data_IF_274422922607
#
_entry.id   IF_274422922607
#
_cell.length_a   1.000
_cell.length_b   1.000
_cell.length_c   1.000
_cell.angle_alpha   90.00
_cell.angle_beta   90.00
_cell.angle_gamma   90.00
#
_symmetry.space_group_name_H-M   'P 1'
#
loop_
_entity.id
_entity.type
_entity.pdbx_description
1 polymer ?
#
# COMPACT_ATOMS: atom_id res chain seq x y z
N UNK A 1 30.40 17.39 25.59
CA UNK A 1 29.08 17.37 24.88
C UNK A 1 28.29 16.05 23.77
N UNK A 2 27.95 14.99 24.96
CA UNK A 2 27.29 14.07 24.26
C UNK A 2 27.02 14.15 23.12
N UNK A 3 26.78 13.48 21.80
CA UNK A 3 26.34 13.65 20.47
C UNK A 3 25.19 12.29 21.08
N UNK A 4 24.14 12.89 21.49
CA UNK A 4 23.30 12.01 21.54
C UNK A 4 22.70 11.20 20.06
N UNK A 5 23.17 10.17 19.97
CA UNK A 5 22.65 9.50 18.85
C UNK A 5 21.54 9.03 18.72
N UNK A 6 20.89 9.90 17.91
CA UNK A 6 19.40 9.67 17.41
C UNK A 6 19.58 7.95 16.70
N UNK A 7 19.44 7.26 17.48
CA UNK A 7 18.61 5.81 17.30
C UNK A 7 17.13 5.92 16.72
N UNK A 8 16.78 6.65 15.23
CA UNK A 8 15.58 6.17 15.01
C UNK A 8 15.70 5.13 14.85
N UNK A 9 14.89 4.02 16.01
CA UNK A 9 14.80 2.59 15.34
C UNK A 9 14.03 2.23 13.96
N UNK A 10 15.07 1.84 12.99
CA UNK A 10 14.79 2.11 11.41
C UNK A 10 13.25 0.37 11.64
N UNK A 11 12.46 1.23 11.77
CA UNK A 11 11.52 0.17 11.67
C UNK A 11 11.93 -1.45 10.62
N UNK A 12 11.31 -2.28 11.01
CA UNK A 12 11.78 -3.26 10.39
C UNK A 12 10.37 -3.37 9.45
N UNK A 13 9.24 -2.87 9.53
CA UNK A 13 8.26 -2.82 8.59
C UNK A 13 8.17 -1.74 7.11
N UNK A 14 7.71 -2.08 6.48
CA UNK A 14 7.02 -1.46 5.27
C UNK A 14 6.21 -0.13 5.74
N UNK A 15 6.25 0.90 4.93
CA UNK A 15 5.85 2.35 5.57
C UNK A 15 5.37 3.33 4.62
N UNK A 16 3.69 3.25 5.36
CA UNK A 16 2.76 3.86 4.25
C UNK A 16 2.77 5.61 4.78
N UNK A 17 3.01 6.57 3.88
CA UNK A 17 3.05 8.07 4.66
C UNK A 17 3.60 7.97 5.69
N UNK A 18 4.91 7.07 6.15
CA UNK A 18 6.17 7.61 6.96
C UNK A 18 5.36 6.45 8.28
N UNK A 19 4.35 6.17 8.04
CA UNK A 19 3.69 5.04 9.39
C UNK A 19 4.14 3.83 8.76
N UNK A 20 4.90 2.71 10.08
CA UNK A 20 5.02 1.88 9.73
C UNK A 20 3.76 1.15 9.70
N UNK A 21 3.67 -0.03 8.56
CA UNK A 21 2.41 -1.03 9.00
C UNK A 21 2.48 -1.95 9.55
N UNK A 22 2.70 -1.38 10.60
CA UNK A 22 1.93 -2.57 12.14
C UNK A 22 1.54 -2.01 13.06
N UNK A 23 1.60 -2.95 13.63
CA UNK A 23 0.78 -2.77 14.90
C UNK A 23 -1.05 -3.14 14.90
N UNK A 24 -1.99 -3.23 15.90
CA UNK A 24 -3.15 -3.05 15.55
C UNK A 24 -3.80 -2.38 14.72
N UNK A 25 -5.06 -2.77 14.33
CA UNK A 25 -6.19 -1.76 13.16
C UNK A 25 -6.53 -0.61 14.26
N UNK A 26 -6.59 -0.73 14.92
CA UNK A 26 -7.28 0.77 16.19
C UNK A 26 -5.79 1.39 16.66
N UNK A 27 -4.23 0.56 16.48
CA UNK A 27 -2.94 1.73 17.17
C UNK A 27 -2.49 2.53 15.35
N UNK A 28 -3.25 1.54 14.57
CA UNK A 28 -2.50 1.88 13.07
C UNK A 28 -3.46 2.90 12.54
N UNK A 29 -5.29 2.76 13.01
CA UNK A 29 -5.71 4.07 12.86
C UNK A 29 -5.72 5.53 13.90
N UNK A 30 -5.39 5.24 14.79
CA UNK A 30 -4.74 6.46 15.14
C UNK A 30 -4.23 7.55 14.63
N UNK A 31 -2.50 7.05 14.21
CA UNK A 31 -1.55 7.51 13.31
C UNK A 31 -1.97 7.68 11.81
N UNK A 32 -2.84 6.83 11.88
CA UNK A 32 -3.76 7.57 10.21
C UNK A 32 -4.19 8.53 10.22
N UNK A 33 -4.92 8.87 10.69
CA UNK A 33 -6.11 9.81 11.72
C UNK A 33 -5.32 11.19 12.24
N UNK A 34 -4.15 11.13 12.70
CA UNK A 34 -3.50 11.97 12.98
C UNK A 34 -2.68 12.64 11.49
N UNK A 35 -2.68 12.22 10.60
CA UNK A 35 -2.45 12.25 9.23
C UNK A 35 -3.31 13.04 8.72
N UNK A 36 -4.40 12.96 9.21
CA UNK A 36 -5.83 13.74 8.19
C UNK A 36 -6.54 12.60 8.00
N UNK A 37 -6.31 11.50 7.63
CA UNK A 37 -7.44 10.43 7.15
C UNK A 37 -8.89 10.12 7.82
N UNK A 38 -9.68 10.31 7.80
CA UNK A 38 -10.87 9.94 8.20
C UNK A 38 -11.15 8.71 8.37
N UNK A 39 -11.77 8.22 9.21
CA UNK A 39 -12.51 6.89 9.27
C UNK A 39 -14.03 6.85 8.51
N UNK A 40 -13.91 5.95 7.37
CA UNK A 40 -15.59 5.51 6.75
C UNK A 40 -16.28 4.41 7.73
N UNK A 41 -16.83 5.35 8.70
CA UNK A 41 -17.84 3.71 9.37
C UNK A 41 -18.38 3.43 8.69
N UNK A 42 -19.59 3.98 7.49
CA UNK A 42 -20.27 3.47 6.58
C UNK A 42 -19.29 2.08 5.47
N UNK A 43 -18.67 2.76 4.53
CA UNK A 43 -18.07 1.81 3.59
C UNK A 43 -17.21 0.82 4.77
N UNK A 44 -16.89 0.74 5.91
CA UNK A 44 -16.32 0.07 6.72
C UNK A 44 -16.66 -1.00 7.19
N UNK A 45 -18.40 -1.14 7.67
CA UNK A 45 -19.49 -1.43 7.93
C UNK A 45 -20.25 -2.56 6.57
N UNK A 46 -19.63 -2.21 5.61
CA UNK A 46 -20.38 -2.66 4.49
C UNK A 46 -19.15 -3.52 3.98
N UNK A 47 -18.04 -3.79 3.95
CA UNK A 47 -17.26 -4.53 3.48
C UNK A 47 -16.75 -5.79 4.50
N UNK A 48 -16.02 -6.40 4.06
CA UNK A 48 -15.68 -7.85 4.98
C UNK A 48 -14.91 -7.33 6.19
N UNK A 49 -15.34 -8.44 7.24
CA UNK A 49 -14.10 -8.31 8.33
C UNK A 49 -12.61 -8.25 7.70
N UNK A 50 -11.72 -7.59 8.33
CA UNK A 50 -10.66 -7.72 7.95
C UNK A 50 -10.27 -6.71 7.64
N UNK A 51 -10.84 -5.67 7.28
CA UNK A 51 -10.41 -4.25 6.19
C UNK A 51 -11.12 -3.21 7.03
N UNK A 52 -10.51 -2.00 7.09
CA UNK A 52 -11.21 -0.64 7.23
C UNK A 52 -11.17 0.79 6.04
N UNK A 53 -11.78 1.16 5.83
CA UNK A 53 -12.22 1.91 5.28
C UNK A 53 -11.91 3.42 5.81
N UNK A 54 -11.04 4.54 4.72
CA UNK A 54 -10.70 5.75 5.40
C UNK A 54 -10.52 6.53 3.86
N UNK A 55 -11.04 7.71 4.29
CA UNK A 55 -11.02 8.74 2.93
C UNK A 55 -9.92 9.90 3.82
N UNK A 56 -9.05 9.94 2.77
CA UNK A 56 -8.14 11.15 2.72
C UNK A 56 -7.46 11.77 1.21
N UNK A 57 -6.13 12.53 1.71
CA UNK A 57 -5.56 12.81 0.52
C UNK A 57 -4.14 11.80 0.14
N UNK A 58 -3.80 11.45 -0.88
CA UNK A 58 -2.57 10.81 -0.60
C UNK A 58 -1.51 11.63 -2.06
N UNK A 59 -0.53 11.99 -1.97
CA UNK A 59 0.34 12.23 -2.88
C UNK A 59 -0.36 13.50 -3.60
N UNK A 60 -1.15 14.21 -3.11
CA UNK A 60 -2.03 15.63 -3.68
C UNK A 60 -3.32 15.02 -4.38
N UNK A 61 -3.54 13.28 -3.97
CA UNK A 61 -5.01 13.26 -5.12
C UNK A 61 -5.93 12.51 -3.30
N UNK A 62 -7.36 13.05 -3.88
CA UNK A 62 -7.86 12.14 -2.85
C UNK A 62 -8.16 10.71 -2.88
N UNK A 63 -8.33 10.10 -1.66
CA UNK A 63 -8.53 8.32 -2.15
C UNK A 63 -8.83 8.17 -1.18
N UNK A 64 -9.90 6.51 -1.75
CA UNK A 64 -10.12 5.81 -1.04
C UNK A 64 -9.01 5.18 -0.02
N UNK A 65 -8.70 4.80 1.23
CA UNK A 65 -8.00 4.51 1.55
C UNK A 65 -8.46 3.04 2.70
N UNK A 66 -7.82 1.33 1.97
CA UNK A 66 -8.27 0.29 2.17
C UNK A 66 -6.75 -0.28 3.64
N UNK A 67 -7.41 -0.44 4.47
CA UNK A 67 -6.35 -0.95 5.71
C UNK A 67 -6.91 -2.40 5.86
N UNK A 68 -6.15 -3.51 5.61
CA UNK A 68 -6.49 -4.45 5.71
C UNK A 68 -5.48 -5.13 7.07
N UNK A 69 -6.13 -6.32 8.10
CA UNK A 69 -5.65 -6.71 9.20
C UNK A 69 -6.10 -8.00 9.49
N UNK A 70 -5.41 -8.57 10.06
CA UNK A 70 -5.58 -9.94 10.55
C UNK A 70 -6.66 -9.82 11.63
N UNK A 71 -8.15 -10.51 11.09
CA UNK A 71 -9.20 -10.58 12.60
C UNK A 71 -9.12 -11.47 13.29
N UNK A 72 -8.09 -12.16 14.42
CA UNK A 72 -7.86 -12.60 15.02
C UNK A 72 -6.88 -12.10 16.25
N UNK A 73 -5.46 -11.54 15.36
CA UNK A 73 -4.35 -10.65 16.26
C UNK A 73 -4.72 -8.96 16.13
N UNK A 74 -5.67 -8.60 14.97
CA UNK A 74 -6.15 -7.30 14.80
C UNK A 74 -4.85 -6.80 13.92
N UNK A 75 -3.46 -7.09 13.67
CA UNK A 75 -2.34 -6.63 13.19
C UNK A 75 -2.48 -6.11 11.61
N UNK A 76 -2.20 -5.14 11.38
CA UNK A 76 -1.96 -4.71 10.19
C UNK A 76 -1.15 -4.98 9.18
N UNK A 77 -1.51 -5.84 7.70
CA UNK A 77 -0.49 -6.01 7.06
C UNK A 77 -0.45 -5.82 5.73
N UNK A 78 -1.30 -4.54 5.15
CA UNK A 78 -1.37 -4.03 3.85
C UNK A 78 -2.11 -2.93 4.43
N UNK A 79 -1.85 -2.37 3.21
CA UNK A 79 -2.42 -0.65 3.11
C UNK A 79 -2.79 -0.33 1.47
N UNK A 80 -4.23 0.10 1.04
CA UNK A 80 -4.19 0.03 -0.46
C UNK A 80 -4.76 1.68 -0.53
N UNK A 81 -3.99 2.54 -0.80
CA UNK A 81 -4.54 3.72 -1.73
C UNK A 81 -5.84 3.79 -3.10
N UNK A 82 -6.65 4.32 -3.53
CA UNK A 82 -7.02 3.90 -4.70
C UNK A 82 -7.56 5.46 -4.72
N UNK A 83 -7.29 5.74 -6.23
CA UNK A 83 -7.95 7.22 -6.48
C UNK A 83 -9.07 6.64 -7.46
N UNK A 84 -10.59 6.73 -7.63
CA UNK A 84 -11.62 6.11 -7.99
C UNK A 84 -12.26 6.92 -8.69
N UNK A 85 -12.61 6.51 -9.63
CA UNK A 85 -13.86 7.13 -10.34
C UNK A 85 -13.36 8.17 -10.93
N UNK A 86 -12.38 7.89 -12.26
CA UNK A 86 -12.13 8.96 -12.76
C UNK A 86 -11.59 8.48 -14.38
N UNK A 87 -12.11 9.74 -15.22
CA UNK A 87 -11.65 8.82 -16.78
C UNK A 87 -9.95 8.08 -16.79
N UNK A 88 -10.40 7.39 -17.86
CA UNK A 88 -9.00 7.03 -18.33
C UNK A 88 -7.44 7.72 -18.76
N UNK A 89 -7.54 8.87 -19.47
CA UNK A 89 -6.99 9.45 -19.53
C UNK A 89 -6.04 10.16 -18.27
N UNK A 90 -7.10 10.60 -17.20
CA UNK A 90 -6.59 10.86 -16.06
C UNK A 90 -6.06 9.89 -14.98
N UNK A 91 -6.60 8.41 -14.89
CA UNK A 91 -5.69 7.03 -14.80
C UNK A 91 -4.06 7.33 -14.89
N UNK A 92 -3.94 6.93 -16.69
CA UNK A 92 -2.66 7.28 -17.18
C UNK A 92 -2.04 8.51 -16.52
N UNK A 93 -2.85 9.53 -16.29
CA UNK A 93 -1.67 10.83 -16.24
C UNK A 93 -0.98 10.31 -14.36
N UNK A 94 -2.15 10.16 -13.43
CA UNK A 94 -1.80 9.40 -12.17
C UNK A 94 -1.08 8.33 -11.97
N UNK A 95 -1.32 7.43 -12.55
CA UNK A 95 -0.21 6.59 -12.48
C UNK A 95 0.73 6.41 -12.96
N UNK A 96 1.40 7.47 -14.38
CA UNK A 96 2.66 7.96 -14.40
C UNK A 96 3.08 8.52 -13.55
N UNK A 97 2.78 10.12 -12.79
CA UNK A 97 2.80 10.36 -11.79
C UNK A 97 3.39 9.74 -10.48
N UNK A 98 2.39 8.99 -10.01
CA UNK A 98 3.07 8.22 -9.33
C UNK A 98 4.24 7.22 -8.70
N UNK A 99 3.90 6.42 -10.17
CA UNK A 99 5.22 5.83 -10.65
C UNK A 99 6.69 6.07 -10.79
N UNK A 100 6.32 7.92 -11.06
CA UNK A 100 8.09 8.45 -11.19
C UNK A 100 8.26 8.72 -9.56
N UNK A 101 7.40 8.90 -8.77
CA UNK A 101 7.61 9.50 -7.26
C UNK A 101 8.34 8.61 -6.84
N UNK A 102 7.44 6.68 -6.97
CA UNK A 102 7.90 5.66 -6.54
C UNK A 102 9.30 5.46 -6.96
N UNK A 103 9.20 5.45 -7.87
CA UNK A 103 10.54 4.86 -8.73
C UNK A 103 11.66 5.81 -8.12
N UNK A 104 11.67 7.41 -7.72
CA UNK A 104 12.42 7.83 -7.20
C UNK A 104 12.82 7.67 -6.05
N UNK A 105 11.63 7.56 -5.30
CA UNK A 105 11.81 7.13 -3.80
C UNK A 105 11.98 5.96 -3.34
N UNK A 106 12.37 5.11 -4.09
CA UNK A 106 12.94 3.66 -3.61
C UNK A 106 14.01 2.97 -5.11
N UNK A 107 14.90 4.65 -5.40
CA UNK A 107 15.70 3.93 -6.45
C UNK A 107 16.41 3.29 -6.52
N UNK A 108 17.00 2.26 -5.53
CA UNK A 108 18.34 1.79 -5.19
C UNK A 108 17.39 -0.11 -4.78
N UNK A 109 15.96 0.12 -5.25
CA UNK A 109 15.83 -1.13 -5.49
C UNK A 109 14.95 -1.74 -6.15
N UNK A 110 14.46 -3.13 -6.42
CA UNK A 110 14.52 -3.41 -7.60
C UNK A 110 12.83 -3.26 -7.83
N UNK A 111 12.46 -3.00 -9.33
CA UNK A 111 11.07 -3.26 -10.41
C UNK A 111 10.64 -4.16 -11.09
N UNK A 112 9.75 -4.75 -11.08
CA UNK A 112 9.03 -5.79 -12.08
C UNK A 112 7.71 -4.71 -12.67
N UNK A 113 8.50 -4.49 -14.03
CA UNK A 113 6.75 -4.08 -15.16
C UNK A 113 5.86 -5.25 -15.87
N UNK A 114 5.18 -4.93 -15.79
CA UNK A 114 4.04 -5.42 -15.93
C UNK A 114 3.04 -5.48 -16.58
N UNK A 115 1.68 -5.84 -16.88
CA UNK A 115 0.16 -5.21 -17.53
C UNK A 115 -0.59 -5.87 -16.54
N UNK A 116 -1.37 -5.20 -16.21
CA UNK A 116 -3.30 -5.83 -15.71
C UNK A 116 -3.66 -4.65 -16.46
N UNK A 117 -5.02 -5.98 -17.49
CA UNK A 117 -5.77 -5.18 -17.95
C UNK A 117 -5.52 -4.91 -18.90
N UNK A 118 -4.43 -4.99 -19.54
CA UNK A 118 -3.67 -4.33 -20.96
C UNK A 118 -3.34 -2.88 -20.56
N UNK A 119 -3.49 -2.30 -19.08
CA UNK A 119 -2.60 -0.77 -18.48
C UNK A 119 -1.09 -1.58 -17.72
N UNK A 120 -0.40 -0.01 -17.93
CA UNK A 120 0.93 -0.67 -17.35
C UNK A 120 0.30 -1.15 -15.72
N UNK A 121 1.41 -1.67 -15.00
CA UNK A 121 1.83 -1.93 -13.74
C UNK A 121 3.34 -2.02 -13.19
N UNK A 122 3.34 -1.69 -11.95
CA UNK A 122 4.50 -2.19 -11.51
C UNK A 122 4.62 -2.79 -10.22
N UNK A 123 5.74 -3.02 -10.18
CA UNK A 123 5.98 -3.64 -8.71
C UNK A 123 7.42 -3.28 -7.91
N UNK A 124 7.41 -2.94 -6.71
CA UNK A 124 8.53 -2.32 -6.43
C UNK A 124 9.08 -3.22 -5.39
N UNK A 125 9.99 -3.83 -4.98
CA UNK A 125 10.36 -4.61 -4.04
C UNK A 125 10.94 -3.76 -2.74
N UNK A 126 10.56 -3.56 -1.79
CA UNK A 126 11.91 -2.47 -0.91
C UNK A 126 12.20 -3.11 -0.16
N UNK A 127 13.52 -2.98 -0.37
CA UNK A 127 14.93 -3.96 0.06
C UNK A 127 15.14 -3.19 1.34
N UNK A 128 16.08 -4.62 2.31
CA UNK A 128 16.44 -3.95 3.59
C UNK A 128 17.74 -3.32 2.65
N UNK A 129 18.44 -3.87 2.19
CA UNK A 129 19.90 -3.38 1.78
C UNK A 129 19.63 -3.34 0.22
N UNK A 130 20.90 -2.35 -0.37
CA UNK A 130 20.97 -2.15 -1.80
C UNK A 130 21.10 -3.70 -2.31
N UNK A 131 20.33 -3.91 -3.73
CA UNK A 131 20.03 -5.55 -4.48
C UNK A 131 21.47 -4.88 -5.51
N UNK A 132 22.16 -6.02 -5.92
CA UNK A 132 22.68 -5.70 -7.43
C UNK A 132 21.61 -5.42 -8.57
N UNK A 133 21.53 -4.53 -9.26
CA UNK A 133 20.68 -4.03 -10.56
C UNK A 133 19.93 -5.58 -11.38
N UNK A 134 20.33 -6.43 -10.93
CA UNK A 134 19.89 -7.91 -11.99
C UNK A 134 19.60 -8.84 -11.35
N UNK A 135 19.76 -8.71 -9.61
CA UNK A 135 18.93 -9.91 -8.53
C UNK A 135 17.81 -9.52 -8.27
N UNK A 136 16.83 -10.88 -8.43
CA UNK A 136 15.75 -10.58 -7.98
C UNK A 136 15.30 -10.69 -6.25
N UNK A 137 15.03 -9.89 -5.91
CA UNK A 137 14.58 -9.91 -4.38
C UNK A 137 14.12 -10.63 -3.74
N UNK A 138 15.16 -11.87 -2.60
CA UNK A 138 14.42 -12.59 -1.78
C UNK A 138 13.45 -11.67 -1.00
N UNK A 139 12.38 -12.17 -0.93
CA UNK A 139 11.03 -11.56 -0.79
C UNK A 139 11.25 -11.20 1.36
N UNK A 140 12.19 -12.22 1.88
CA UNK A 140 12.33 -12.21 3.52
C UNK A 140 13.00 -11.29 3.47
N UNK A 141 13.82 -10.72 2.72
CA UNK A 141 14.94 -9.88 2.75
C UNK A 141 14.10 -7.99 2.18
N UNK A 142 13.14 -8.01 2.46
CA UNK A 142 12.40 -7.11 1.68
C UNK A 142 11.80 -6.47 2.86
N UNK A 143 11.30 -5.09 3.02
CA UNK A 143 10.10 -4.40 4.15
C UNK A 143 8.92 -4.51 3.86
N UNK A 144 8.65 -5.17 2.60
CA UNK A 144 7.55 -5.42 1.80
C UNK A 144 7.68 -5.12 0.54
N UNK A 145 6.38 -5.13 -0.59
CA UNK A 145 5.99 -4.49 -1.78
C UNK A 145 5.32 -3.23 -2.07
N UNK A 146 5.59 -3.16 -3.02
CA UNK A 146 4.05 -2.08 -3.25
C UNK A 146 4.20 -2.04 -5.04
N UNK A 147 2.40 -2.07 -5.24
CA UNK A 147 1.91 -2.37 -6.22
C UNK A 147 1.16 -1.39 -6.91
N UNK A 148 1.77 -0.58 -8.43
CA UNK A 148 0.94 0.39 -8.75
C UNK A 148 0.16 -0.10 -9.79
N UNK A 149 -1.44 -0.27 -10.11
CA UNK A 149 -1.93 -0.77 -11.47
C UNK A 149 -2.97 0.27 -11.51
N UNK A 150 -3.72 0.19 -12.81
CA UNK A 150 -5.09 0.48 -13.05
C UNK A 150 -5.76 -0.69 -13.26
N UNK A 151 -7.28 -0.26 -12.69
CA UNK A 151 -8.12 -1.16 -13.09
C UNK A 151 -9.53 -0.44 -13.45
N UNK A 152 -10.66 -1.08 -13.92
CA UNK A 152 -11.91 -0.78 -14.36
C UNK A 152 -12.29 -1.22 -13.50
N UNK A 153 -13.79 -0.14 -13.22
CA UNK A 153 -14.94 -0.88 -12.27
C UNK A 153 -15.91 -1.54 -13.51
N UNK A 154 -16.41 -2.99 -12.80
CA UNK A 154 -16.84 -3.99 -13.61
C UNK A 154 -18.30 -3.73 -14.26
N UNK A 155 -19.04 -2.48 -13.51
CA UNK A 155 -19.85 -1.86 -14.06
C UNK A 155 -19.55 -0.42 -14.96
N UNK A 156 -20.62 -0.71 -15.57
CA UNK A 156 -19.95 0.85 -16.89
C UNK A 156 -21.53 1.91 -16.02
N UNK A 157 -21.90 2.08 -15.29
CA UNK A 157 -22.94 3.28 -14.46
C UNK A 157 -22.25 4.61 -14.82
N UNK A 158 -21.13 4.53 -14.77
CA UNK A 158 -20.39 5.61 -14.24
C UNK A 158 -19.78 6.18 -15.23
N UNK A 159 -19.66 5.72 -16.57
CA UNK A 159 -18.60 6.01 -17.78
C UNK A 159 -18.95 7.16 -17.81
N UNK A 160 -17.95 8.05 -18.41
CA UNK A 160 -16.14 7.21 -18.75
C UNK A 160 -15.16 7.13 -17.36
N UNK A 161 -15.99 7.74 -16.04
CA UNK A 161 -15.51 7.43 -14.47
C UNK A 161 -15.37 6.34 -14.21
N UNK A 162 -14.75 5.25 -14.63
CA UNK A 162 -14.87 3.92 -14.40
C UNK A 162 -13.20 3.62 -14.19
N UNK A 163 -12.19 3.99 -14.21
CA UNK A 163 -11.03 3.56 -13.88
C UNK A 163 -10.32 4.56 -13.07
N UNK A 164 -9.53 3.20 -11.78
CA UNK A 164 -9.42 3.40 -10.75
C UNK A 164 -7.72 3.10 -10.96
N UNK A 165 -6.75 4.08 -10.00
CA UNK A 165 -5.46 3.64 -9.46
C UNK A 165 -5.40 3.32 -8.38
N UNK A 166 -4.85 2.11 -8.40
CA UNK A 166 -4.23 1.35 -7.31
C UNK A 166 -3.24 1.63 -6.70
N UNK A 167 -2.81 2.06 -5.33
CA UNK A 167 -1.34 1.93 -4.74
C UNK A 167 -1.36 0.94 -3.25
N UNK A 168 -0.71 -0.16 -3.34
CA UNK A 168 -0.87 -1.40 -2.73
C UNK A 168 0.20 -1.92 -2.16
N UNK A 169 0.44 -1.26 -0.69
CA UNK A 169 1.56 -1.90 0.11
C UNK A 169 1.17 -2.88 1.06
N UNK A 170 2.54 -3.69 0.84
CA UNK A 170 2.04 -5.26 1.38
C UNK A 170 3.45 -5.30 2.05
N UNK A 171 2.88 -5.12 3.95
CA UNK A 171 4.55 -5.64 4.50
C UNK A 171 4.49 -7.12 4.41
N UNK A 172 6.08 -6.95 4.42
CA UNK A 172 6.39 -8.45 4.42
C UNK A 172 6.13 -9.29 5.77
N UNK A 173 6.84 -9.23 6.96
CA UNK A 173 6.38 -9.29 8.18
C UNK A 173 5.01 -10.03 8.87
N UNK A 174 4.37 -8.61 8.08
CA UNK A 174 3.10 -9.31 8.66
C UNK A 174 2.16 -9.67 7.95
N UNK A 175 2.26 -9.82 6.08
CA UNK A 175 1.84 -10.66 5.48
C UNK A 175 2.04 -12.41 5.76
N UNK A 176 3.32 -12.07 5.72
CA UNK A 176 3.80 -13.96 6.02
C UNK A 176 3.22 -14.24 7.21
N UNK A 177 3.13 -13.73 8.46
CA UNK A 177 2.23 -14.39 10.05
C UNK A 177 0.96 -14.02 9.45
N UNK A 178 0.31 -13.41 8.62
CA UNK A 178 -0.83 -13.78 8.08
C UNK A 178 -1.26 -14.79 7.16
N UNK A 179 -0.76 -15.02 6.32
CA UNK A 179 -0.22 -16.21 5.51
C UNK A 179 -0.68 -17.77 5.86
N UNK A 180 0.74 -17.78 6.83
CA UNK A 180 1.01 -19.15 6.85
C UNK A 180 0.10 -19.39 8.49
N UNK A 181 -0.63 -18.20 9.11
CA UNK A 181 -2.16 -18.80 9.91
C UNK A 181 -3.23 -19.44 9.30
N UNK A 182 -3.53 -18.43 8.11
CA UNK A 182 -4.46 -19.09 7.06
C UNK A 182 -4.06 -20.68 6.79
N UNK A 183 -2.44 -21.09 6.42
CA UNK A 183 -2.33 -22.31 6.00
C UNK A 183 -2.29 -23.30 7.32
N UNK A 184 -1.88 -23.14 8.20
CA UNK A 184 -2.18 -23.74 9.63
C UNK A 184 -3.58 -24.12 9.66
N UNK A 185 -4.63 -23.09 8.97
CA UNK A 185 -6.26 -23.44 8.95
C UNK A 185 -6.61 -24.41 8.05
N UNK A 186 -5.44 -25.12 7.03
CA UNK A 186 -5.96 -26.13 5.77
C UNK A 186 -6.24 -27.60 6.50
#
# INVERSE_FOLDING_TARGET
MLLGIFCYAQSEHLKFSGIPIDGTINQFQAKIVQKGYVYNKLYSEAISNGVRCFDGTFVGNKVGLYVYYDEQTKKVYRVKAVINNISEELADQKYQMIQQLLQRKYEDCYFQEDKKENKPSLTIYASRYELPSEEEPIWKECFGRIDIFISKNETMYNYPYIYNVHIDYWDQINTDKHENKLLDEL
#
